data_IF_645298470857
#
_entry.id   IF_645298470857
#
_cell.length_a   1.000
_cell.length_b   1.000
_cell.length_c   1.000
_cell.angle_alpha   90.00
_cell.angle_beta   90.00
_cell.angle_gamma   90.00
#
_symmetry.space_group_name_H-M   'P 1'
#
loop_
_entity.id
_entity.type
_entity.pdbx_description
1 polymer ?
#
# COMPACT_ATOMS: atom_id res chain seq x y z
N UNK A 1 21.60 9.56 15.25
CA UNK A 1 20.36 9.10 13.92
C UNK A 1 20.47 11.31 13.45
N UNK A 2 21.36 11.20 12.72
CA UNK A 2 21.62 12.62 11.86
C UNK A 2 20.89 12.81 11.37
N UNK A 3 20.75 14.57 11.43
CA UNK A 3 19.66 15.44 10.34
C UNK A 3 19.31 15.39 9.14
N UNK A 4 20.72 14.52 8.60
CA UNK A 4 21.10 13.73 7.08
C UNK A 4 19.60 12.98 6.68
N UNK A 5 18.76 12.01 8.25
CA UNK A 5 18.40 10.96 8.00
C UNK A 5 16.74 11.65 7.60
N UNK A 6 16.68 12.88 8.09
CA UNK A 6 15.04 13.61 7.76
C UNK A 6 15.07 14.14 6.40
N UNK A 7 16.19 14.10 5.71
CA UNK A 7 16.05 14.83 4.51
C UNK A 7 15.84 13.92 2.93
N UNK A 8 16.37 12.15 3.66
CA UNK A 8 16.27 11.13 2.68
C UNK A 8 14.78 10.48 3.17
N UNK A 9 14.24 10.58 4.03
CA UNK A 9 13.19 9.93 4.63
C UNK A 9 11.99 10.04 3.28
N UNK A 10 11.63 8.58 2.59
CA UNK A 10 10.27 8.73 1.94
C UNK A 10 10.95 9.15 0.66
N UNK A 11 12.00 8.68 -0.05
CA UNK A 11 13.40 8.71 -1.12
C UNK A 11 13.18 7.14 -1.42
N UNK A 12 13.06 7.19 -2.87
CA UNK A 12 13.75 5.72 -3.19
C UNK A 12 15.20 6.29 -4.38
N UNK A 13 16.00 5.65 -4.04
CA UNK A 13 17.50 5.60 -4.48
C UNK A 13 17.39 4.56 -5.60
N UNK A 14 18.41 4.62 -6.14
CA UNK A 14 19.07 3.85 -7.84
C UNK A 14 18.75 2.66 -7.99
N UNK A 15 19.76 1.88 -6.40
CA UNK A 15 19.29 0.43 -5.69
C UNK A 15 18.41 0.08 -5.49
N UNK A 16 16.95 0.96 -5.13
CA UNK A 16 15.86 0.60 -5.05
C UNK A 16 14.90 -0.44 -6.15
N UNK A 17 14.54 -1.46 -5.36
CA UNK A 17 13.41 -2.27 -6.91
C UNK A 17 12.72 -1.32 -7.30
N UNK A 18 11.89 -0.43 -6.44
CA UNK A 18 11.34 0.65 -7.25
C UNK A 18 11.39 2.13 -8.07
N UNK A 19 12.62 2.15 -7.78
CA UNK A 19 13.36 3.23 -8.81
C UNK A 19 12.90 3.23 -10.24
N UNK A 20 12.95 2.40 -10.54
CA UNK A 20 12.99 2.59 -12.63
C UNK A 20 11.19 2.99 -12.54
N UNK A 21 10.34 2.11 -11.71
CA UNK A 21 9.05 2.85 -11.77
C UNK A 21 8.29 4.25 -11.30
N UNK A 22 9.45 4.32 -9.97
CA UNK A 22 9.43 5.86 -9.46
C UNK A 22 9.40 6.59 -10.24
N UNK A 23 10.45 6.61 -11.11
CA UNK A 23 10.88 7.42 -12.09
C UNK A 23 10.10 7.32 -13.53
N UNK A 24 9.70 6.39 -13.63
CA UNK A 24 8.53 6.86 -15.01
C UNK A 24 7.48 7.01 -14.23
N UNK A 25 7.15 6.55 -13.09
CA UNK A 25 5.48 7.34 -12.86
C UNK A 25 5.71 9.15 -12.61
N UNK A 26 6.73 9.81 -12.05
CA UNK A 26 7.15 11.19 -11.96
C UNK A 26 7.01 11.89 -13.86
N UNK A 27 7.62 11.26 -14.28
CA UNK A 27 7.68 10.94 -15.84
C UNK A 27 5.81 11.44 -16.54
N UNK A 28 5.43 10.24 -16.14
CA UNK A 28 3.68 9.96 -17.27
C UNK A 28 2.64 10.92 -16.09
N UNK A 29 3.18 11.14 -14.87
CA UNK A 29 2.54 12.10 -14.66
C UNK A 29 3.14 13.64 -14.39
N UNK A 30 3.85 13.77 -15.08
CA UNK A 30 4.25 15.34 -15.41
C UNK A 30 3.50 15.97 -16.13
N UNK A 31 3.23 17.25 -15.01
CA UNK A 31 1.94 18.10 -14.83
C UNK A 31 2.10 19.34 -14.42
N UNK A 32 2.16 20.92 -14.86
CA UNK A 32 1.84 21.64 -14.59
C UNK A 32 1.46 21.80 -13.29
N UNK A 33 2.31 22.44 -11.72
CA UNK A 33 1.50 22.28 -10.72
C UNK A 33 0.29 23.23 -10.74
N UNK A 34 -1.16 22.88 -10.15
CA UNK A 34 -1.77 22.96 -10.33
C UNK A 34 -2.38 25.03 -9.48
N UNK A 35 -3.14 25.13 -9.79
CA UNK A 35 -3.23 26.92 -8.69
C UNK A 35 -3.22 26.86 -7.51
N UNK A 36 -4.26 25.80 -6.79
CA UNK A 36 -4.10 26.01 -5.72
C UNK A 36 -3.91 24.48 -5.39
N UNK A 37 -3.94 23.74 -3.93
CA UNK A 37 -3.59 22.38 -2.93
C UNK A 37 -4.89 21.89 -3.14
N UNK A 38 -6.17 22.68 -3.24
CA UNK A 38 -7.40 22.06 -2.08
C UNK A 38 -7.35 21.90 -0.62
N UNK A 39 -6.48 23.17 -0.14
CA UNK A 39 -6.46 23.08 1.15
C UNK A 39 -7.00 24.16 1.71
N UNK A 40 -7.59 23.90 3.07
CA UNK A 40 -8.92 24.69 3.50
C UNK A 40 -7.61 26.02 3.97
N UNK A 41 -8.11 27.18 3.60
CA UNK A 41 -7.83 28.68 3.78
C UNK A 41 -7.97 29.28 4.86
N UNK A 42 -8.57 28.40 6.50
CA UNK A 42 -9.22 29.32 7.29
C UNK A 42 -8.49 29.75 8.14
N UNK A 43 -6.88 29.74 7.44
CA UNK A 43 -6.23 30.19 8.38
C UNK A 43 -5.50 29.44 10.09
N UNK A 44 -5.77 28.65 10.45
CA UNK A 44 -5.88 27.24 11.44
C UNK A 44 -5.63 25.82 10.85
N UNK A 45 -5.58 25.72 9.74
CA UNK A 45 -5.04 24.31 9.05
C UNK A 45 -3.46 24.36 8.61
N UNK A 46 -3.76 25.55 7.57
CA UNK A 46 -2.56 25.79 6.91
C UNK A 46 -2.43 27.45 6.20
N UNK A 47 -1.24 28.28 6.84
CA UNK A 47 -1.13 29.28 6.64
C UNK A 47 -1.30 29.58 5.12
N UNK A 48 -1.71 30.59 4.66
CA UNK A 48 -1.38 30.87 2.87
C UNK A 48 0.09 30.64 2.45
N UNK A 49 0.81 31.31 3.27
CA UNK A 49 2.22 31.08 2.84
C UNK A 49 2.75 30.02 2.42
N UNK A 50 2.78 28.45 3.34
CA UNK A 50 3.33 27.42 3.50
C UNK A 50 2.76 26.91 2.02
N UNK A 51 1.38 27.07 1.89
CA UNK A 51 1.02 26.50 0.41
C UNK A 51 1.46 26.70 -0.84
N UNK A 52 1.62 29.04 -1.07
CA UNK A 52 2.41 29.32 -1.75
C UNK A 52 3.50 28.99 -2.00
N UNK A 53 4.59 28.70 -0.96
CA UNK A 53 5.90 27.96 -0.69
C UNK A 53 5.95 26.53 -1.68
N UNK A 54 4.94 25.90 -1.19
CA UNK A 54 4.94 24.44 -1.72
C UNK A 54 4.69 24.39 -3.30
N UNK A 55 4.08 25.32 -3.73
CA UNK A 55 3.60 25.05 -5.12
C UNK A 55 4.90 26.13 -6.53
N UNK A 56 5.74 26.54 -5.22
CA UNK A 56 6.99 27.35 -5.87
C UNK A 56 7.90 25.91 -6.26
N UNK A 57 7.76 24.95 -5.97
CA UNK A 57 8.57 23.69 -6.83
C UNK A 57 7.79 22.56 -6.67
N UNK A 58 8.66 21.56 -7.43
CA UNK A 58 7.80 20.55 -7.98
C UNK A 58 7.93 19.40 -6.57
N UNK A 59 6.33 18.76 -6.97
CA UNK A 59 5.93 17.86 -6.08
C UNK A 59 7.31 16.71 -5.66
N UNK A 60 7.86 16.45 -6.68
CA UNK A 60 9.30 15.49 -6.33
C UNK A 60 9.90 16.16 -5.49
N UNK A 61 10.20 17.71 -4.82
CA UNK A 61 11.08 18.65 -4.20
C UNK A 61 10.55 18.44 -2.59
N UNK A 62 9.32 17.83 -2.41
CA UNK A 62 8.48 18.03 -1.25
C UNK A 62 9.27 17.21 -0.16
N UNK A 63 10.06 17.87 1.03
CA UNK A 63 9.97 16.41 2.10
C UNK A 63 8.53 15.67 2.85
N UNK A 64 9.09 14.69 3.33
CA UNK A 64 7.94 13.62 3.99
C UNK A 64 7.23 15.07 4.98
N UNK A 65 7.64 15.97 5.48
CA UNK A 65 7.05 16.86 6.13
C UNK A 65 5.61 17.54 5.50
N UNK A 66 6.32 18.06 4.77
CA UNK A 66 5.78 18.95 3.49
C UNK A 66 4.22 18.18 2.87
N UNK A 67 4.26 16.98 2.75
CA UNK A 67 3.26 16.06 1.77
C UNK A 67 2.23 15.63 3.33
N UNK A 68 2.65 15.50 4.31
CA UNK A 68 2.08 15.17 5.44
C UNK A 68 0.81 16.72 5.76
N UNK A 69 1.89 17.73 5.92
CA UNK A 69 1.32 19.66 6.26
C UNK A 69 0.34 19.69 5.04
N UNK A 70 0.39 18.71 4.18
CA UNK A 70 -0.59 19.12 2.94
C UNK A 70 -1.78 17.96 3.23
N UNK A 71 -1.35 17.28 3.05
CA UNK A 71 -2.39 15.97 3.99
C UNK A 71 -3.53 16.28 5.00
N UNK A 72 -3.03 16.87 6.03
CA UNK A 72 -3.86 17.23 7.13
C UNK A 72 -4.72 18.36 7.13
N UNK A 73 -4.16 19.47 5.34
CA UNK A 73 -5.02 20.61 5.85
C UNK A 73 -6.10 20.33 4.22
N UNK A 74 -6.13 19.23 3.53
CA UNK A 74 -6.47 18.95 2.91
C UNK A 74 -7.85 19.15 2.80
N UNK A 75 -9.08 20.14 1.97
CA UNK A 75 -10.35 19.59 2.25
C UNK A 75 -10.55 18.12 1.43
N UNK A 76 -12.34 17.94 1.78
CA UNK A 76 -13.22 17.29 1.09
C UNK A 76 -13.18 17.46 -0.30
N UNK A 77 -13.14 16.55 -1.39
CA UNK A 77 -13.07 17.42 -2.86
C UNK A 77 -12.53 17.53 -3.61
N UNK A 78 -11.01 17.21 -3.23
CA UNK A 78 -9.64 17.64 -3.82
C UNK A 78 -10.05 17.32 -5.31
N UNK A 79 -9.90 17.94 -6.00
CA UNK A 79 -9.34 18.05 -7.57
C UNK A 79 -8.85 17.06 -8.04
N UNK A 80 -8.99 16.19 -8.66
CA UNK A 80 -8.06 14.76 -9.49
C UNK A 80 -6.93 15.29 -9.90
N UNK A 81 -6.95 16.95 -10.34
CA UNK A 81 -5.40 17.32 -11.19
C UNK A 81 -5.07 17.45 -10.33
N UNK A 82 -4.79 17.68 -9.24
CA UNK A 82 -4.07 18.25 -7.66
C UNK A 82 -3.41 16.49 -7.56
N UNK A 83 -4.33 15.96 -7.25
CA UNK A 83 -3.87 14.54 -6.95
C UNK A 83 -2.98 13.60 -7.91
N UNK A 84 -3.23 13.95 -8.97
CA UNK A 84 -2.74 13.43 -10.19
C UNK A 84 -0.93 13.98 -9.71
N UNK A 85 -0.66 15.29 -9.62
CA UNK A 85 0.25 15.80 -9.92
C UNK A 85 1.24 15.67 -8.76
N UNK A 86 0.35 15.20 -7.34
CA UNK A 86 1.20 14.56 -5.78
C UNK A 86 1.03 13.54 -5.96
N UNK A 87 0.36 12.65 -6.98
CA UNK A 87 0.85 11.24 -6.92
C UNK A 87 2.03 10.28 -6.87
N UNK A 88 3.19 10.61 -7.78
CA UNK A 88 4.26 10.14 -7.94
C UNK A 88 5.02 10.50 -6.85
N UNK A 89 4.66 11.47 -5.81
CA UNK A 89 5.63 12.29 -4.52
C UNK A 89 5.18 10.90 -3.50
N UNK A 90 3.68 10.58 -3.17
CA UNK A 90 3.24 9.34 -2.90
C UNK A 90 3.53 8.36 -2.91
N UNK A 91 3.43 8.03 -3.94
CA UNK A 91 4.01 6.59 -4.42
C UNK A 91 5.66 6.49 -3.93
N UNK A 92 6.67 7.44 -4.11
CA UNK A 92 7.71 7.38 -3.79
C UNK A 92 8.19 6.81 -2.06
N UNK A 93 6.99 7.69 -1.69
CA UNK A 93 6.90 7.97 -0.05
C UNK A 93 6.57 6.34 0.12
N UNK A 94 5.60 5.84 -0.37
CA UNK A 94 4.84 4.25 0.13
C UNK A 94 6.12 3.53 -0.54
N UNK A 95 7.10 3.52 -1.42
CA UNK A 95 7.67 2.43 -1.90
C UNK A 95 9.02 2.56 -1.05
N UNK A 96 8.84 3.60 -0.56
CA UNK A 96 10.70 3.21 0.66
C UNK A 96 9.77 3.05 1.59
N UNK A 97 8.82 2.66 1.79
CA UNK A 97 8.33 1.77 3.09
C UNK A 97 8.47 2.78 4.27
N UNK A 98 8.39 4.27 4.37
CA UNK A 98 8.34 5.25 5.39
C UNK A 98 7.13 5.71 5.64
N UNK A 99 6.41 4.71 6.14
CA UNK A 99 4.74 4.56 6.80
C UNK A 99 4.69 5.02 8.74
N UNK A 100 5.55 5.31 9.01
CA UNK A 100 6.14 5.66 10.16
C UNK A 100 4.95 7.06 10.86
N UNK A 101 3.65 7.15 10.19
CA UNK A 101 2.64 7.72 10.90
C UNK A 101 1.62 7.32 10.49
N UNK A 102 0.94 6.28 11.24
CA UNK A 102 -0.48 5.68 11.84
C UNK A 102 -1.81 5.68 10.38
N UNK A 103 -1.57 5.20 9.37
CA UNK A 103 -2.44 4.61 8.28
C UNK A 103 -2.39 6.14 7.54
N UNK A 104 -1.55 7.18 7.87
CA UNK A 104 -1.85 8.71 6.71
C UNK A 104 -2.01 7.89 5.15
N UNK A 105 -1.34 7.12 5.01
CA UNK A 105 -1.11 6.84 3.57
C UNK A 105 -2.13 6.17 3.09
N UNK A 106 -2.66 4.88 4.02
CA UNK A 106 -3.67 4.13 3.72
C UNK A 106 -4.97 5.49 3.53
N UNK A 107 -5.62 6.53 4.42
CA UNK A 107 -6.25 7.58 4.50
C UNK A 107 -6.33 8.43 3.36
N UNK A 108 -4.87 8.43 2.83
CA UNK A 108 -4.73 8.75 1.43
C UNK A 108 -5.64 8.35 0.36
N UNK A 109 -4.63 7.15 0.27
CA UNK A 109 -5.92 6.80 -0.70
C UNK A 109 -6.91 5.97 -0.96
N UNK A 110 -8.04 5.95 0.67
CA UNK A 110 -8.91 5.95 0.62
C UNK A 110 -9.82 7.37 0.47
N UNK A 111 -9.14 8.65 0.90
CA UNK A 111 -9.78 9.46 0.26
C UNK A 111 -9.62 10.02 -1.64
N UNK A 112 -8.82 9.02 -2.07
CA UNK A 112 -8.42 9.66 -3.14
C UNK A 112 -8.19 8.13 -4.21
N UNK A 113 -9.33 8.13 -5.06
CA UNK A 113 -9.60 6.89 -5.77
C UNK A 113 -8.26 6.16 -6.96
N UNK A 114 -7.28 5.82 -6.38
CA UNK A 114 -6.27 5.75 -7.10
C UNK A 114 -6.39 4.60 -8.29
N UNK A 115 -7.04 3.82 -7.34
CA UNK A 115 -7.11 2.52 -8.45
C UNK A 115 -8.39 2.42 -9.28
N UNK A 116 -9.22 3.31 -8.75
CA UNK A 116 -9.76 3.66 -10.16
C UNK A 116 -9.38 3.70 -11.50
N UNK A 117 -9.48 2.98 -12.66
CA UNK A 117 -9.19 2.74 -14.05
C UNK A 117 -9.64 3.88 -14.48
N UNK A 118 -10.77 3.86 -14.45
CA UNK A 118 -11.31 5.47 -15.65
C UNK A 118 -10.98 6.75 -15.21
N UNK A 119 -10.07 6.87 -13.89
CA UNK A 119 -9.85 8.12 -13.70
C UNK A 119 -8.33 8.72 -14.35
N UNK A 120 -7.86 7.42 -15.23
CA UNK A 120 -6.70 7.22 -15.26
C UNK A 120 -6.13 7.39 -17.06
N UNK A 121 -5.43 7.66 -17.89
CA UNK A 121 -4.95 7.47 -19.20
C UNK A 121 -4.41 6.05 -19.21
N UNK A 122 -4.38 5.45 -19.87
CA UNK A 122 -3.69 4.01 -19.84
C UNK A 122 -2.37 3.78 -19.76
N UNK A 123 -1.43 5.30 -19.82
CA UNK A 123 -0.23 4.70 -19.75
C UNK A 123 -0.21 5.38 -18.03
N UNK A 124 -0.96 6.19 -17.49
CA UNK A 124 -0.71 6.71 -15.94
C UNK A 124 -1.80 5.16 -15.42
N UNK A 125 -2.14 4.60 -15.71
CA UNK A 125 -3.13 3.07 -14.95
C UNK A 125 -1.69 2.01 -15.11
N UNK A 126 -1.13 1.62 -16.75
CA UNK A 126 -0.32 0.66 -16.34
C UNK A 126 1.01 0.85 -15.69
N UNK A 127 1.28 2.91 -15.03
CA UNK A 127 2.02 2.96 -13.98
C UNK A 127 1.64 2.07 -12.69
N UNK A 128 0.06 2.65 -12.53
CA UNK A 128 -0.11 2.21 -10.96
C UNK A 128 -0.51 0.95 -10.56
N UNK A 129 -0.73 -0.11 -11.66
CA UNK A 129 -1.40 -1.64 -11.72
C UNK A 129 -0.18 -2.45 -11.49
N UNK A 130 1.27 -2.20 -12.44
CA UNK A 130 2.46 -2.22 -11.75
C UNK A 130 3.00 -1.97 -10.39
N UNK A 131 3.16 -0.63 -9.71
CA UNK A 131 2.95 -0.47 -8.81
C UNK A 131 2.57 -1.31 -7.44
N UNK A 132 1.39 -1.59 -7.94
CA UNK A 132 0.25 -2.90 -7.34
C UNK A 132 0.78 -3.42 -6.95
N UNK A 133 1.06 -4.26 -7.56
CA UNK A 133 1.74 -5.86 -7.89
C UNK A 133 3.16 -5.99 -7.11
N UNK A 134 3.69 -4.76 -7.64
CA UNK A 134 5.14 -4.78 -6.60
C UNK A 134 4.94 -4.42 -5.41
N UNK A 135 3.87 -4.15 -4.50
CA UNK A 135 3.74 -3.34 -3.39
C UNK A 135 3.15 -4.68 -2.45
N UNK A 136 2.54 -5.64 -3.71
CA UNK A 136 1.49 -7.00 -2.90
C UNK A 136 3.24 -8.08 -2.99
N UNK A 137 3.96 -7.90 -3.93
CA UNK A 137 4.58 -8.59 -3.96
C UNK A 137 5.59 -8.76 -2.72
N UNK A 138 6.15 -6.97 -2.23
CA UNK A 138 7.19 -6.80 -1.30
C UNK A 138 6.38 -7.58 -0.21
N UNK A 139 5.10 -7.69 0.17
CA UNK A 139 4.09 -7.44 1.21
C UNK A 139 4.07 -9.30 1.36
N UNK A 140 4.84 -9.84 0.43
CA UNK A 140 4.70 -11.71 0.23
C UNK A 140 6.22 -11.94 0.79
N UNK A 141 7.33 -10.90 0.33
CA UNK A 141 8.50 -10.76 0.98
C UNK A 141 8.89 -11.05 1.68
N UNK A 142 8.27 -10.05 2.51
CA UNK A 142 8.30 -8.87 3.80
C UNK A 142 8.59 -10.12 5.25
N UNK A 143 9.23 -10.35 6.31
CA UNK A 143 9.12 -11.51 6.83
C UNK A 143 9.04 -10.61 8.52
N UNK A 144 9.59 -9.07 8.45
CA UNK A 144 9.45 -7.91 9.31
C UNK A 144 9.03 -7.12 8.61
N UNK A 145 7.43 -6.01 9.07
CA UNK A 145 7.25 -4.77 8.90
C UNK A 145 5.29 -5.55 8.05
N UNK A 146 5.12 -4.79 7.25
CA UNK A 146 3.25 -4.80 6.67
C UNK A 146 3.31 -6.27 5.85
N UNK A 147 2.86 -7.22 6.10
CA UNK A 147 2.42 -8.37 5.28
C UNK A 147 1.65 -7.99 3.98
N UNK A 148 1.51 -9.04 3.18
CA UNK A 148 0.46 -9.08 2.36
C UNK A 148 -0.71 -8.64 2.31
N UNK A 149 -1.31 -9.03 3.85
CA UNK A 149 -2.86 -8.05 4.06
C UNK A 149 -3.16 -6.68 4.29
N UNK A 150 -1.66 -6.22 4.53
CA UNK A 150 -1.56 -4.83 4.40
C UNK A 150 -1.90 -4.29 3.50
N UNK A 151 -0.49 -4.87 2.73
CA UNK A 151 -0.78 -4.05 1.20
C UNK A 151 -2.11 -4.20 0.23
N UNK A 152 -2.61 -5.50 0.53
CA UNK A 152 -3.88 -6.14 -0.19
C UNK A 152 -5.24 -4.67 0.25
N UNK A 153 -5.40 -4.52 1.72
CA UNK A 153 -6.25 -3.48 2.79
C UNK A 153 -6.06 -2.13 2.26
N UNK A 154 -4.41 -1.99 2.17
CA UNK A 154 -4.08 -0.41 1.58
C UNK A 154 -4.64 -0.19 -0.10
N UNK A 155 -4.53 -0.98 -0.70
CA UNK A 155 -4.57 -1.20 -2.12
C UNK A 155 -6.25 -1.14 -2.68
N UNK A 156 -6.81 -2.36 -1.88
CA UNK A 156 -8.53 -2.40 -1.61
C UNK A 156 -8.86 -1.11 -1.44
N UNK A 157 -8.58 -0.17 -0.16
CA UNK A 157 -8.80 0.79 0.05
C UNK A 157 -8.85 2.57 -0.88
N UNK A 158 -7.46 1.72 -1.93
CA UNK A 158 -7.41 2.88 -2.68
C UNK A 158 -8.17 2.82 -4.05
N UNK A 159 -9.05 1.54 -3.87
CA UNK A 159 -10.13 1.28 -5.05
C UNK A 159 -9.69 0.58 -6.04
N UNK A 160 -8.67 -0.50 -5.78
CA UNK A 160 -7.90 -1.23 -7.10
C UNK A 160 -8.94 -2.24 -6.58
N UNK A 161 -9.50 -3.13 -7.59
CA UNK A 161 -10.20 -4.23 -7.57
C UNK A 161 -9.54 -5.24 -7.08
N UNK A 162 -10.58 -5.76 -5.78
CA UNK A 162 -9.83 -6.52 -5.15
C UNK A 162 -10.24 -7.83 -5.20
N UNK A 163 -10.58 -8.47 -6.17
CA UNK A 163 -10.95 -9.73 -6.54
C UNK A 163 -9.57 -10.14 -7.70
N UNK A 164 -9.35 -9.22 -8.71
CA UNK A 164 -7.83 -8.67 -8.96
C UNK A 164 -6.31 -8.89 -7.99
N UNK A 165 -6.42 -8.16 -7.19
CA UNK A 165 -5.51 -7.90 -6.24
C UNK A 165 -5.26 -9.40 -5.52
N UNK A 166 -6.46 -10.34 -4.77
CA UNK A 166 -6.72 -11.48 -4.75
C UNK A 166 -5.84 -12.71 -6.31
N UNK A 167 -6.34 -12.70 -7.35
CA UNK A 167 -5.77 -13.49 -8.13
C UNK A 167 -4.51 -13.07 -8.08
N UNK A 168 -3.84 -12.26 -7.90
CA UNK A 168 -2.34 -12.18 -8.12
C UNK A 168 -1.61 -12.63 -6.81
N UNK A 169 -2.12 -12.53 -5.54
CA UNK A 169 -1.43 -13.20 -4.37
C UNK A 169 -1.79 -14.93 -4.54
N UNK A 170 -2.83 -14.82 -4.79
CA UNK A 170 -3.14 -16.65 -4.65
C UNK A 170 -2.33 -17.44 -5.62
N UNK A 171 -2.03 -16.81 -6.86
CA UNK A 171 -1.00 -17.32 -8.06
C UNK A 171 0.10 -17.14 -7.83
N UNK A 172 0.91 -16.56 -6.66
CA UNK A 172 1.87 -16.43 -5.54
C UNK A 172 3.14 -17.83 -5.35
N UNK A 173 3.52 -18.50 -5.74
CA UNK A 173 3.92 -19.84 -4.94
C UNK A 173 4.24 -19.39 -3.61
N UNK A 174 4.63 -18.06 -3.14
CA UNK A 174 5.74 -17.89 -1.69
C UNK A 174 4.74 -17.87 -0.78
N UNK A 175 3.03 -17.87 -1.64
CA UNK A 175 1.81 -18.23 -0.23
C UNK A 175 2.01 -18.61 0.66
N UNK A 176 2.34 -19.83 0.84
CA UNK A 176 2.27 -20.44 2.11
C UNK A 176 3.06 -19.98 2.99
N UNK A 177 4.92 -19.97 2.47
CA UNK A 177 5.34 -18.89 3.39
C UNK A 177 4.91 -17.50 3.88
N UNK A 178 4.12 -16.78 3.04
CA UNK A 178 3.60 -15.26 3.70
C UNK A 178 2.67 -15.28 4.45
N UNK A 179 1.74 -16.77 4.16
CA UNK A 179 0.51 -16.86 5.01
C UNK A 179 1.34 -17.29 6.78
N UNK A 180 1.94 -18.12 6.55
CA UNK A 180 2.82 -18.81 7.64
C UNK A 180 3.09 -17.34 8.26
N UNK A 181 3.87 -16.49 8.02
CA UNK A 181 4.33 -15.35 8.57
C UNK A 181 2.91 -14.62 9.31
N UNK A 182 2.41 -13.80 8.58
CA UNK A 182 0.77 -13.19 8.47
C UNK A 182 0.44 -14.20 9.76
N UNK A 183 -0.44 -14.99 9.82
CA UNK A 183 -1.10 -15.67 10.75
C UNK A 183 -0.48 -16.64 11.61
N UNK A 184 0.64 -16.86 11.35
CA UNK A 184 1.54 -18.27 12.33
C UNK A 184 2.15 -17.57 13.36
N UNK A 185 1.69 -15.99 13.82
CA UNK A 185 2.29 -15.48 14.75
C UNK A 185 1.72 -14.71 16.27
N UNK A 186 0.29 -15.71 16.06
CA UNK A 186 -0.44 -15.38 17.00
C UNK A 186 -1.19 -14.24 16.73
N UNK A 187 -0.97 -13.38 15.79
CA UNK A 187 -2.14 -12.58 14.80
C UNK A 187 -3.37 -13.33 14.91
N UNK A 188 -4.46 -13.14 15.05
CA UNK A 188 -5.22 -13.48 14.87
C UNK A 188 -5.81 -13.48 13.21
N UNK A 189 -6.14 -14.40 12.37
CA UNK A 189 -7.14 -14.33 11.51
C UNK A 189 -7.92 -13.32 11.60
N UNK A 190 -8.77 -13.21 12.26
CA UNK A 190 -9.33 -12.12 12.30
C UNK A 190 -8.91 -10.53 12.33
N UNK A 191 -7.63 -10.13 12.92
CA UNK A 191 -6.90 -9.04 13.11
C UNK A 191 -6.90 -8.54 11.07
N UNK A 192 -6.13 -9.92 10.15
CA UNK A 192 -5.75 -9.66 8.64
C UNK A 192 -7.42 -9.54 8.11
N UNK A 193 -7.93 -10.63 8.42
CA UNK A 193 -9.33 -10.55 7.86
C UNK A 193 -10.74 -9.78 9.24
N UNK A 194 -10.33 -8.35 9.74
CA UNK A 194 -10.92 -8.08 10.35
C UNK A 194 -12.11 -7.08 9.81
N UNK A 195 -13.04 -6.08 10.48
CA UNK A 195 -14.30 -5.78 9.66
C UNK A 195 -14.39 -4.34 9.05
N UNK A 196 -12.68 -4.11 9.11
CA UNK A 196 -12.63 -2.32 8.32
C UNK A 196 -12.36 -2.23 6.84
N UNK A 197 -12.49 -3.47 5.92
CA UNK A 197 -12.69 -3.73 4.55
C UNK A 197 -13.81 -2.70 3.88
N UNK A 198 -13.04 -2.10 2.57
CA UNK A 198 -14.38 -1.99 1.85
C UNK A 198 -15.49 -2.70 1.31
N UNK A 199 -16.44 -2.79 0.94
CA UNK A 199 -17.96 -3.18 1.02
C UNK A 199 -17.25 -3.96 -0.40
N UNK A 200 -18.10 -5.16 0.02
CA UNK A 200 -17.67 -6.86 -0.95
C UNK A 200 -16.05 -7.19 -0.90
N UNK A 201 -14.98 -6.55 -0.26
CA UNK A 201 -13.87 -7.44 -0.20
C UNK A 201 -14.15 -8.09 1.02
N UNK A 202 -14.58 -8.00 2.21
CA UNK A 202 -14.79 -9.11 3.26
C UNK A 202 -15.10 -10.71 2.00
N UNK A 203 -16.07 -10.13 1.36
CA UNK A 203 -16.78 -11.74 1.12
C UNK A 203 -15.62 -12.46 -0.03
N UNK A 204 -15.15 -11.32 -0.87
CA UNK A 204 -14.04 -12.16 -1.77
C UNK A 204 -12.68 -12.55 -1.37
N UNK A 205 -12.43 -11.87 0.04
CA UNK A 205 -11.14 -12.45 0.78
C UNK A 205 -11.06 -13.98 1.43
N UNK A 206 -12.75 -14.05 2.14
CA UNK A 206 -13.23 -15.41 2.68
C UNK A 206 -13.73 -16.54 1.63
N UNK A 207 -14.15 -15.57 0.62
CA UNK A 207 -14.20 -17.06 -0.79
C UNK A 207 -12.58 -17.65 -1.14
N UNK A 208 -11.85 -16.82 -1.36
CA UNK A 208 -10.14 -16.80 -1.44
C UNK A 208 -9.41 -18.13 -0.78
N UNK A 209 -9.60 -17.44 1.00
CA UNK A 209 -8.76 -17.43 1.55
C UNK A 209 -9.11 -18.56 2.63
N UNK A 210 -10.37 -18.73 3.05
CA UNK A 210 -11.13 -19.54 3.88
C UNK A 210 -11.48 -21.22 3.20
N UNK A 211 -10.58 -21.43 2.67
CA UNK A 211 -10.94 -22.51 1.57
C UNK A 211 -9.90 -24.16 2.34
N UNK A 212 -10.94 -24.75 1.93
CA UNK A 212 -10.29 -26.52 2.16
C UNK A 212 -9.09 -26.70 1.40
N UNK A 213 -8.47 -26.35 0.14
CA UNK A 213 -7.56 -26.24 -0.52
C UNK A 213 -6.66 -25.06 -0.29
N UNK A 214 -6.84 -24.54 0.57
CA UNK A 214 -6.11 -23.31 1.00
C UNK A 214 -5.29 -24.00 2.54
N UNK A 215 -6.38 -24.33 3.03
CA UNK A 215 -5.99 -25.21 4.23
C UNK A 215 -4.90 -26.42 4.10
N UNK A 216 -5.28 -27.33 2.94
CA UNK A 216 -4.32 -28.56 2.81
C UNK A 216 -3.05 -27.62 2.10
N UNK A 217 -2.84 -26.71 1.29
CA UNK A 217 -2.07 -26.46 1.16
C UNK A 217 -0.76 -25.50 1.89
N UNK A 218 -1.19 -25.36 2.92
CA UNK A 218 -0.56 -24.54 4.47
C UNK A 218 -0.07 -25.88 5.13
N UNK A 219 -1.20 -27.22 5.18
CA UNK A 219 -0.30 -28.50 5.98
C UNK A 219 0.53 -28.86 5.09
N UNK A 220 0.22 -28.73 3.83
CA UNK A 220 1.25 -29.49 3.25
C UNK A 220 2.66 -29.07 3.38
N UNK A 221 2.21 -27.42 3.19
CA UNK A 221 4.13 -26.82 3.00
C UNK A 221 4.63 -26.80 4.63
N UNK A 222 3.55 -26.99 5.85
CA UNK A 222 3.84 -27.31 7.06
C UNK A 222 5.07 -28.33 7.27
N UNK A 223 4.50 -29.38 6.74
CA UNK A 223 4.91 -30.57 6.66
C UNK A 223 6.03 -31.03 6.23
N UNK A 224 6.47 -29.98 4.90
CA UNK A 224 7.61 -30.52 3.86
C UNK A 224 8.88 -30.29 4.79
N UNK A 225 9.77 -31.27 4.41
CA UNK A 225 11.36 -31.57 5.05
C UNK A 225 11.85 -30.62 4.72
N UNK A 226 12.85 -30.25 5.71
CA UNK A 226 13.89 -29.67 5.91
C UNK A 226 13.09 -27.74 5.95
N UNK A 227 11.85 -27.53 6.14
CA UNK A 227 11.58 -26.06 6.43
C UNK A 227 12.29 -26.11 8.29
N UNK A 228 12.05 -24.69 8.35
CA UNK A 228 12.89 -24.04 9.69
C UNK A 228 11.52 -25.01 10.63
N UNK A 229 12.08 -25.28 11.72
CA UNK A 229 10.60 -25.81 12.75
C UNK A 229 9.57 -24.51 12.95
N UNK A 230 10.04 -23.18 13.33
CA UNK A 230 9.40 -22.40 13.46
C UNK A 230 8.13 -21.99 12.42
N UNK A 231 8.69 -22.28 11.05
CA UNK A 231 7.75 -21.61 9.95
C UNK A 231 7.02 -22.82 9.48
N UNK A 232 7.44 -23.82 9.65
CA UNK A 232 6.64 -25.07 9.83
C UNK A 232 5.51 -25.41 11.19
N UNK A 233 5.91 -24.73 12.30
CA UNK A 233 4.57 -24.77 13.17
C UNK A 233 4.07 -23.54 12.50
N UNK A 234 3.97 -22.57 12.29
CA UNK A 234 3.39 -21.09 11.78
C UNK A 234 2.26 -21.83 11.00
N UNK A 235 3.02 -22.67 9.69
CA UNK A 235 2.17 -23.11 8.54
C UNK A 235 0.98 -24.02 8.84
N UNK A 236 1.48 -24.91 10.13
CA UNK A 236 0.61 -25.81 10.39
C UNK A 236 -0.81 -25.16 11.41
N UNK A 237 -0.61 -24.05 12.11
CA UNK A 237 -1.15 -23.03 12.95
C UNK A 237 -2.00 -22.33 11.90
N UNK A 238 -1.50 -21.35 10.72
CA UNK A 238 -2.44 -21.10 9.98
C UNK A 238 -3.71 -21.81 9.01
N UNK A 239 -3.07 -23.42 8.81
CA UNK A 239 -3.90 -24.32 8.14
C UNK A 239 -5.27 -24.55 9.65
N UNK A 240 -4.91 -25.17 10.80
CA UNK A 240 -5.72 -24.76 11.85
C UNK A 240 -6.86 -23.85 11.35
N UNK A 241 -5.80 -22.38 11.66
CA UNK A 241 -7.19 -21.18 12.39
C UNK A 241 -8.31 -21.35 10.76
N UNK A 242 -7.41 -21.41 9.61
CA UNK A 242 -8.66 -21.22 8.58
C UNK A 242 -9.79 -22.56 8.78
N UNK A 243 -9.56 -23.69 8.91
CA UNK A 243 -10.03 -24.48 8.94
C UNK A 243 -11.42 -24.49 10.18
N UNK A 244 -10.84 -23.75 11.32
CA UNK A 244 -11.88 -23.25 12.40
C UNK A 244 -13.02 -21.93 11.91
N UNK A 245 -12.91 -22.12 10.54
CA UNK A 245 -13.50 -21.12 9.59
C UNK A 245 -14.19 -21.40 8.55
N UNK A 246 -14.39 -23.09 8.30
CA UNK A 246 -14.57 -23.44 7.13
C UNK A 246 -15.97 -23.76 7.82
#
# INVERSE_FOLDING_TARGET
>A
MLESDKITAGRVFSDHPFHGLIEEAYRVFDAPPPIHLGICTCGMCMGPDVAARLLRRPARNWTLADVWSWHDSVEEGLEQRVWSWLLPRFLEILAAGDTCHNGLYERSLIRFPTGQKSLWSDRQWAVLDRFAGMMLERGMQRRNGPDVFYELHMLAHGGWPIRDLIAKVMADPDLPEALAYAWGCGLDICDSLGPNWPPGAWDALHEAFITQELADRMLAYGLMDGLDPKLSDRALRAAEAIQCRL
#
